data_IF_034982661906
#
_entry.id   IF_034982661906
#
_cell.length_a   1.000
_cell.length_b   1.000
_cell.length_c   1.000
_cell.angle_alpha   90.00
_cell.angle_beta   90.00
_cell.angle_gamma   90.00
#
_symmetry.space_group_name_H-M   'P 1'
#
loop_
_entity.id
_entity.type
_entity.pdbx_description
1 polymer ?
#
# COMPACT_ATOMS: atom_id res chain seq x y z
N UNK A 1 -50.39 -47.84 29.70
CA UNK A 1 -49.98 -48.57 28.34
C UNK A 1 -50.90 -48.49 27.50
N UNK A 2 -50.34 -47.97 26.34
CA UNK A 2 -49.31 -47.17 25.37
C UNK A 2 -50.92 -46.27 24.96
N UNK A 3 -50.31 -45.48 23.71
CA UNK A 3 -51.20 -44.78 23.12
C UNK A 3 -50.43 -44.62 21.87
N UNK A 4 -50.91 -44.50 20.50
CA UNK A 4 -49.69 -45.45 19.44
C UNK A 4 -49.34 -43.59 18.58
N UNK A 5 -48.43 -44.07 17.76
CA UNK A 5 -48.09 -43.94 16.58
C UNK A 5 -49.14 -43.05 15.88
N UNK A 6 -48.80 -41.57 15.26
CA UNK A 6 -48.39 -41.48 14.10
C UNK A 6 -48.15 -40.03 13.60
N UNK A 7 -46.42 -39.55 12.91
CA UNK A 7 -46.00 -39.41 12.05
C UNK A 7 -46.54 -37.94 11.37
N UNK A 8 -46.46 -36.73 11.63
CA UNK A 8 -46.56 -35.80 10.48
C UNK A 8 -45.49 -35.69 9.74
N UNK A 9 -45.74 -35.20 8.36
CA UNK A 9 -45.07 -35.05 7.24
C UNK A 9 -44.17 -34.05 6.99
N UNK A 10 -43.40 -33.66 7.40
CA UNK A 10 -42.50 -33.20 6.92
C UNK A 10 -41.61 -33.16 5.58
N UNK A 11 -41.68 -32.68 4.47
CA UNK A 11 -40.64 -32.34 3.37
C UNK A 11 -38.95 -32.28 3.87
N UNK A 12 -38.32 -33.57 3.55
CA UNK A 12 -36.85 -33.29 3.92
C UNK A 12 -36.45 -33.69 2.46
N UNK A 13 -36.49 -32.88 1.47
CA UNK A 13 -35.92 -32.96 0.34
C UNK A 13 -34.52 -32.19 0.03
N UNK A 14 -33.38 -33.01 1.35
CA UNK A 14 -31.99 -32.85 0.75
C UNK A 14 -31.68 -32.70 -0.29
N UNK A 15 -30.46 -31.92 -0.64
CA UNK A 15 -29.69 -32.36 -1.94
C UNK A 15 -30.28 -31.65 -3.09
N UNK A 16 -29.20 -30.24 -3.68
CA UNK A 16 -28.08 -30.28 -4.48
C UNK A 16 -27.82 -28.98 -4.54
N UNK A 17 -26.14 -28.88 -4.07
CA UNK A 17 -25.60 -28.33 -3.63
C UNK A 17 -25.09 -27.41 -5.03
N UNK A 18 -25.88 -25.94 -5.40
CA UNK A 18 -25.57 -24.98 -6.29
C UNK A 18 -25.00 -24.09 -5.72
N UNK A 19 -24.59 -23.56 -4.51
CA UNK A 19 -23.63 -22.37 -4.50
C UNK A 19 -22.97 -22.26 -5.26
N UNK A 20 -22.69 -22.06 -6.56
CA UNK A 20 -22.12 -21.37 -7.69
C UNK A 20 -21.34 -19.65 -6.59
N UNK A 21 -20.83 -19.64 -5.64
CA UNK A 21 -20.18 -18.97 -4.69
C UNK A 21 -18.57 -18.95 -5.37
N UNK A 22 -18.87 -18.56 -6.53
CA UNK A 22 -17.69 -17.93 -6.93
C UNK A 22 -17.49 -16.30 -6.90
N UNK A 23 -17.72 -16.29 -5.54
CA UNK A 23 -16.92 -14.77 -5.03
C UNK A 23 -15.44 -14.95 -5.54
N UNK A 24 -14.88 -13.93 -6.38
CA UNK A 24 -13.70 -14.15 -6.71
C UNK A 24 -13.23 -13.46 -5.75
N UNK A 25 -12.60 -13.92 -4.51
CA UNK A 25 -10.82 -13.86 -3.72
C UNK A 25 -10.48 -13.98 -4.95
N UNK A 26 -10.43 -12.55 -5.70
CA UNK A 26 -9.02 -11.83 -6.52
C UNK A 26 -7.68 -12.38 -5.87
N UNK A 27 -7.03 -13.21 -6.48
CA UNK A 27 -5.67 -13.35 -5.88
C UNK A 27 -4.91 -12.42 -6.15
N UNK A 28 -5.04 -11.21 -5.21
CA UNK A 28 -3.89 -10.04 -5.43
C UNK A 28 -3.43 -9.72 -6.50
N UNK A 29 -3.64 -9.64 -7.27
CA UNK A 29 -3.20 -8.41 -8.56
C UNK A 29 -3.04 -7.37 -7.67
N UNK A 30 -1.53 -7.19 -6.92
CA UNK A 30 -0.51 -6.99 -7.56
C UNK A 30 -0.81 -5.15 -7.16
N UNK A 31 -1.59 -4.84 -6.18
CA UNK A 31 -1.14 -3.52 -5.77
C UNK A 31 0.57 -3.24 -5.33
N UNK A 32 1.50 -2.62 -6.16
CA UNK A 32 3.00 -2.30 -6.26
C UNK A 32 2.90 -0.86 -5.96
N UNK A 33 3.47 -0.79 -4.79
CA UNK A 33 3.38 0.79 -4.11
C UNK A 33 4.47 1.24 -5.41
N UNK A 34 3.97 2.79 -5.81
CA UNK A 34 4.34 3.66 -6.70
C UNK A 34 5.97 3.63 -6.71
N UNK A 35 6.97 3.29 -6.97
CA UNK A 35 8.47 3.48 -7.12
C UNK A 35 8.59 4.77 -6.48
N UNK A 36 9.51 4.92 -5.45
CA UNK A 36 9.57 6.02 -5.16
C UNK A 36 11.02 6.36 -3.89
N UNK A 37 10.77 7.35 -3.01
CA UNK A 37 11.55 8.02 -2.11
C UNK A 37 10.66 8.63 -0.67
N UNK A 38 11.18 8.63 0.42
CA UNK A 38 10.82 9.86 1.17
C UNK A 38 11.94 10.55 1.55
N UNK A 39 11.63 11.83 2.08
CA UNK A 39 12.96 12.71 2.16
C UNK A 39 11.94 13.20 3.52
N UNK A 40 12.82 12.76 4.73
CA UNK A 40 12.58 13.72 6.07
C UNK A 40 13.51 14.50 6.18
N UNK A 41 13.35 15.93 6.60
CA UNK A 41 14.32 17.00 6.89
C UNK A 41 13.29 17.49 8.60
N UNK A 42 14.53 18.07 8.85
CA UNK A 42 13.63 19.03 10.06
C UNK A 42 13.09 18.18 11.28
N UNK A 43 13.57 17.31 11.39
CA UNK A 43 13.10 16.49 12.54
C UNK A 43 14.23 16.89 13.84
N UNK A 44 13.42 16.81 14.94
CA UNK A 44 14.04 17.86 16.05
C UNK A 44 15.02 15.67 16.50
N UNK A 45 14.55 14.73 16.40
CA UNK A 45 15.18 13.23 16.39
C UNK A 45 15.78 13.40 15.05
N UNK A 46 17.35 13.79 15.34
CA UNK A 46 18.18 14.10 14.32
C UNK A 46 18.47 12.61 13.93
N UNK A 47 18.12 11.80 14.56
CA UNK A 47 19.20 10.48 13.69
C UNK A 47 17.97 9.56 12.51
N UNK A 48 15.94 10.27 12.60
CA UNK A 48 15.61 9.66 12.19
C UNK A 48 15.23 10.90 10.69
N UNK A 49 16.21 11.72 10.41
CA UNK A 49 16.57 13.13 9.32
C UNK A 49 17.04 11.96 7.99
N UNK A 50 16.85 12.11 6.89
CA UNK A 50 17.37 11.43 5.75
C UNK A 50 16.38 10.49 4.91
N UNK A 51 17.12 10.03 4.31
CA UNK A 51 16.48 9.39 2.71
C UNK A 51 16.06 8.05 3.49
N UNK A 52 15.15 7.57 3.05
CA UNK A 52 14.09 6.44 2.96
C UNK A 52 13.26 6.20 1.72
N UNK A 53 14.15 4.32 1.47
CA UNK A 53 13.60 3.92 0.82
C UNK A 53 12.61 2.75 0.40
N UNK A 54 12.42 2.86 -0.33
CA UNK A 54 10.82 1.74 -0.56
C UNK A 54 11.49 0.39 -0.19
N UNK A 55 10.78 -0.28 0.59
CA UNK A 55 11.43 -1.60 1.51
C UNK A 55 9.92 -2.41 1.64
N UNK A 56 8.90 -2.25 0.65
CA UNK A 56 7.76 -3.26 0.92
C UNK A 56 6.38 -2.37 0.88
N UNK A 57 5.43 -2.70 1.70
CA UNK A 57 3.92 -2.31 2.21
C UNK A 57 3.36 -2.58 3.51
N UNK A 58 2.48 -1.73 3.44
CA UNK A 58 1.72 -1.89 4.70
C UNK A 58 0.60 -0.95 4.51
N UNK A 59 -0.62 -1.77 5.48
CA UNK A 59 -1.75 -1.12 4.93
C UNK A 59 -2.30 -0.71 3.81
N UNK A 60 -1.70 -1.43 2.38
CA UNK A 60 -1.85 -1.37 0.82
C UNK A 60 -1.58 -0.50 0.55
N UNK A 61 0.09 0.31 1.08
CA UNK A 61 0.76 1.61 0.62
C UNK A 61 2.17 1.44 0.84
N UNK A 62 2.98 2.05 0.78
CA UNK A 62 4.77 1.65 0.35
C UNK A 62 4.75 2.19 1.65
N UNK A 63 5.29 1.15 2.16
CA UNK A 63 6.58 0.95 3.55
C UNK A 63 7.99 1.46 3.44
N UNK A 64 8.48 2.40 3.91
CA UNK A 64 10.10 3.10 3.47
C UNK A 64 11.33 2.99 4.64
N UNK A 65 12.08 2.61 4.52
CA UNK A 65 12.98 2.50 5.54
C UNK A 65 14.33 3.03 5.11
N UNK A 66 14.78 3.37 6.38
CA UNK A 66 16.03 4.19 6.76
C UNK A 66 17.01 3.71 7.27
N UNK A 67 18.66 3.17 7.67
CA UNK A 67 19.14 2.70 8.46
C UNK A 67 19.75 3.61 9.03
N UNK A 68 20.10 3.57 10.71
CA UNK A 68 20.33 5.21 11.28
C UNK A 68 21.07 4.76 12.46
N UNK A 69 21.79 5.41 13.01
CA UNK A 69 22.40 5.22 14.70
C UNK A 69 21.09 5.91 15.82
N UNK A 70 20.73 5.26 16.38
CA UNK A 70 19.87 5.89 17.57
C UNK A 70 20.40 4.93 18.73
N UNK A 71 20.63 5.96 19.87
CA UNK A 71 21.63 5.69 21.47
C UNK A 71 22.29 4.38 20.99
N UNK A 72 23.10 4.58 20.27
CA UNK A 72 24.53 4.06 19.85
C UNK A 72 24.21 2.98 19.71
N UNK A 73 23.25 2.50 18.50
CA UNK A 73 22.85 1.29 18.04
C UNK A 73 22.56 1.41 16.55
N UNK A 74 23.19 0.60 15.93
CA UNK A 74 22.10 0.75 14.46
C UNK A 74 20.59 0.03 14.57
N UNK A 75 19.81 1.11 13.70
CA UNK A 75 18.29 0.81 13.92
C UNK A 75 18.03 1.23 12.48
N UNK A 76 16.96 0.43 12.29
CA UNK A 76 16.04 0.38 11.02
C UNK A 76 15.02 1.37 11.64
N UNK A 77 14.77 2.98 10.99
CA UNK A 77 13.88 3.86 11.36
C UNK A 77 13.02 3.22 9.73
N UNK A 78 11.71 3.13 10.36
CA UNK A 78 10.44 2.59 9.31
C UNK A 78 9.17 3.79 9.25
N UNK A 79 8.95 3.95 7.54
CA UNK A 79 8.23 5.12 7.61
C UNK A 79 6.83 4.37 6.83
N UNK A 80 5.49 4.33 7.95
CA UNK A 80 4.61 3.35 7.58
C UNK A 80 3.79 4.05 7.75
N UNK A 81 1.89 3.34 6.66
CA UNK A 81 1.03 3.81 7.34
C UNK A 81 -0.02 2.17 7.84
N UNK A 82 -0.84 2.56 9.15
CA UNK A 82 -1.31 1.49 9.47
C UNK A 82 -3.12 2.40 9.88
N UNK A 83 -3.58 1.30 10.06
CA UNK A 83 -5.42 1.59 10.48
C UNK A 83 -5.49 1.30 11.98
N UNK A 84 -5.68 2.26 12.93
CA UNK A 84 -5.70 2.22 14.32
C UNK A 84 -7.35 1.44 14.47
N UNK A 85 -7.34 0.84 15.94
CA UNK A 85 -8.48 0.24 16.20
C UNK A 85 -10.11 1.04 16.25
N UNK A 86 -10.00 2.52 16.01
CA UNK A 86 -11.34 3.25 15.48
C UNK A 86 -11.47 2.94 13.70
N UNK A 87 -10.64 2.87 12.95
CA UNK A 87 -10.29 2.49 11.95
C UNK A 87 -10.14 4.18 11.30
N UNK A 88 -9.46 4.68 11.94
CA UNK A 88 -8.53 5.70 11.19
C UNK A 88 -7.47 5.14 10.84
N UNK A 89 -6.81 6.16 9.57
CA UNK A 89 -5.36 5.73 9.43
C UNK A 89 -4.65 6.63 9.56
N UNK A 90 -3.30 6.54 9.66
CA UNK A 90 -2.26 7.39 10.48
C UNK A 90 -0.77 6.85 10.24
N UNK A 91 0.16 7.59 9.36
CA UNK A 91 1.47 7.77 9.16
C UNK A 91 2.13 7.70 10.20
N UNK A 92 3.53 7.10 10.53
CA UNK A 92 4.28 6.86 11.31
C UNK A 92 5.65 6.82 10.94
N UNK A 93 6.49 7.53 11.46
CA UNK A 93 8.18 7.27 11.81
C UNK A 93 8.40 6.60 12.90
N UNK A 94 8.77 5.49 12.88
CA UNK A 94 9.30 4.64 14.03
C UNK A 94 10.15 3.52 13.92
N UNK A 95 11.08 3.11 14.74
CA UNK A 95 11.91 1.63 14.86
C UNK A 95 10.32 0.78 15.41
N UNK A 96 10.43 -0.17 14.36
CA UNK A 96 9.99 -1.68 14.08
C UNK A 96 10.85 -2.31 14.40
N UNK A 97 10.76 -2.91 15.73
CA UNK A 97 11.71 -4.19 16.39
C UNK A 97 11.34 -5.65 15.30
N UNK A 98 12.57 -6.01 15.14
CA UNK A 98 12.54 -7.08 13.91
C UNK A 98 11.44 -8.38 14.28
N UNK A 99 11.20 -8.76 12.99
CA UNK A 99 10.31 -9.70 12.97
C UNK A 99 8.57 -9.39 13.41
N UNK A 100 8.46 -8.08 14.04
CA UNK A 100 7.03 -7.37 14.28
C UNK A 100 6.69 -6.49 13.39
N UNK A 101 5.13 -7.21 13.22
CA UNK A 101 4.36 -6.71 12.32
C UNK A 101 4.50 -4.77 12.86
N UNK A 102 4.37 -3.66 11.73
CA UNK A 102 4.46 -2.17 12.35
C UNK A 102 3.05 -2.20 12.60
N UNK A 103 2.91 -0.94 13.78
CA UNK A 103 1.43 -0.32 13.60
C UNK A 103 1.33 -1.35 15.16
N UNK A 104 2.31 -1.71 15.64
CA UNK A 104 1.92 -2.24 16.69
C UNK A 104 2.69 -1.50 18.31
N UNK A 105 2.14 -2.09 19.53
CA UNK A 105 2.63 -1.14 20.71
C UNK A 105 4.21 -1.41 21.07
N UNK A 106 4.54 -2.32 20.48
CA UNK A 106 6.36 -2.49 20.21
C UNK A 106 6.95 -1.51 19.67
N UNK A 107 6.46 -0.91 18.75
CA UNK A 107 7.33 0.08 17.85
C UNK A 107 7.14 1.18 18.83
N UNK A 108 8.60 1.64 18.28
CA UNK A 108 9.02 3.02 19.05
C UNK A 108 8.67 4.64 18.06
N UNK A 109 7.27 4.98 17.94
CA UNK A 109 6.84 6.14 17.89
C UNK A 109 7.93 7.18 17.70
N UNK A 110 8.43 7.96 16.70
CA UNK A 110 8.76 9.31 16.50
C UNK A 110 7.88 10.52 16.55
N UNK A 111 7.28 10.30 15.21
CA UNK A 111 5.92 10.90 14.90
C UNK A 111 4.77 10.15 14.02
N UNK A 112 3.57 11.43 14.15
CA UNK A 112 2.72 10.68 12.85
C UNK A 112 2.11 11.94 12.71
N UNK A 113 1.41 11.57 11.74
CA UNK A 113 0.64 12.26 10.76
C UNK A 113 -0.83 11.63 10.49
N UNK A 114 -1.80 12.45 10.25
CA UNK A 114 -3.26 11.60 10.30
C UNK A 114 -3.14 11.47 8.31
N UNK A 115 -3.44 10.70 8.03
CA UNK A 115 -4.13 11.15 6.38
C UNK A 115 -5.11 11.93 5.96
N UNK A 116 -4.32 12.49 5.47
CA UNK A 116 -5.59 13.85 5.05
C UNK A 116 -6.48 13.72 3.93
N UNK A 117 -6.15 12.82 3.05
CA UNK A 117 -6.84 11.95 2.02
C UNK A 117 -6.32 10.90 1.56
N UNK A 118 -8.25 9.86 1.94
CA UNK A 118 -8.22 8.76 2.03
C UNK A 118 -7.46 8.05 0.64
N UNK A 119 -7.43 8.55 -0.30
CA UNK A 119 -6.93 7.79 -1.68
C UNK A 119 -5.50 8.56 -1.95
N UNK A 120 -4.64 9.14 -0.85
CA UNK A 120 -3.82 9.21 -0.99
C UNK A 120 -2.73 8.06 -0.40
N UNK A 121 -1.96 7.63 -1.37
CA UNK A 121 -1.02 6.47 -0.92
C UNK A 121 0.72 6.96 -0.54
N UNK A 122 0.43 8.32 -0.41
CA UNK A 122 1.81 8.48 0.08
C UNK A 122 1.79 9.53 1.03
N UNK A 123 3.06 9.49 1.78
CA UNK A 123 2.94 9.89 3.39
C UNK A 123 2.37 12.20 2.66
N UNK A 124 1.90 12.03 3.92
CA UNK A 124 1.78 13.94 3.91
C UNK A 124 3.04 14.75 3.71
N UNK A 125 3.16 15.43 3.37
CA UNK A 125 4.36 16.90 3.80
C UNK A 125 4.21 17.39 4.57
N UNK A 126 2.86 17.67 5.33
CA UNK A 126 2.52 18.39 6.21
C UNK A 126 1.68 17.87 7.07
N UNK A 127 1.11 18.04 8.61
CA UNK A 127 0.95 17.42 9.66
C UNK A 127 1.06 16.74 10.35
N UNK A 128 2.66 16.42 10.32
CA UNK A 128 3.10 16.00 11.16
C UNK A 128 3.09 16.46 12.69
N UNK A 129 3.18 15.55 13.64
CA UNK A 129 3.33 15.51 15.05
C UNK A 129 4.18 14.99 15.92
N UNK A 130 4.75 15.11 16.51
CA UNK A 130 5.71 14.75 17.81
C UNK A 130 5.20 14.17 18.83
N UNK A 131 4.91 12.40 18.56
CA UNK A 131 4.95 11.47 19.42
C UNK A 131 5.70 11.68 20.66
N UNK A 132 4.51 11.17 21.87
CA UNK A 132 4.52 11.32 23.39
C UNK A 132 5.84 10.55 24.03
N UNK A 133 6.06 9.68 22.96
CA UNK A 133 7.17 9.13 23.91
C UNK A 133 8.55 9.17 23.56
N UNK A 134 8.95 9.04 22.52
CA UNK A 134 10.74 9.23 21.78
C UNK A 134 10.65 10.44 20.71
N UNK A 135 9.36 10.99 20.89
CA UNK A 135 9.41 12.06 19.46
C UNK A 135 10.34 13.51 20.01
N UNK A 136 10.92 14.16 19.60
CA UNK A 136 11.85 15.58 20.15
C UNK A 136 11.12 16.82 19.25
N UNK A 137 10.68 17.47 19.22
CA UNK A 137 10.57 18.86 18.40
C UNK A 137 11.67 19.24 17.86
N UNK A 138 11.61 19.95 16.78
CA UNK A 138 10.02 20.23 15.81
C UNK A 138 9.49 18.68 15.61
N UNK A 139 8.17 18.74 14.54
CA UNK A 139 7.75 17.34 13.31
C UNK A 139 8.89 17.58 12.49
N UNK A 140 8.94 16.65 11.53
CA UNK A 140 9.87 16.41 10.50
C UNK A 140 8.61 17.48 9.42
N UNK A 141 9.96 17.79 8.43
CA UNK A 141 9.05 18.03 6.92
C UNK A 141 9.09 16.78 6.08
N UNK A 142 8.20 16.44 5.35
CA UNK A 142 8.31 14.97 4.68
C UNK A 142 8.25 15.40 3.10
N UNK A 143 9.37 15.14 2.24
CA UNK A 143 8.93 14.94 0.47
C UNK A 143 8.90 13.94 0.33
N UNK A 144 7.74 13.28 -0.53
CA UNK A 144 7.91 12.14 -1.36
C UNK A 144 8.18 12.44 -3.06
N UNK A 145 9.02 11.65 -3.41
CA UNK A 145 10.15 11.89 -4.28
C UNK A 145 9.55 10.41 -5.17
N UNK A 146 8.81 10.27 -6.46
CA UNK A 146 8.64 9.04 -7.35
C UNK A 146 10.07 8.85 -7.71
N UNK A 147 10.43 7.29 -8.44
CA UNK A 147 11.30 7.26 -9.09
C UNK A 147 11.08 7.87 -10.28
N UNK A 148 12.13 8.48 -11.23
CA UNK A 148 12.10 8.42 -12.27
C UNK A 148 11.60 7.09 -13.22
N UNK A 149 10.77 7.14 -14.10
CA UNK A 149 9.38 6.05 -15.29
C UNK A 149 11.15 6.46 -15.98
N UNK A 150 12.09 5.28 -16.36
CA UNK A 150 13.10 4.84 -17.33
C UNK A 150 12.01 4.01 -18.87
N UNK A 151 12.26 4.99 -20.22
CA UNK A 151 11.56 4.89 -20.92
C UNK A 151 11.61 3.69 -21.48
N UNK A 152 12.23 2.39 -20.61
CA UNK A 152 12.47 1.39 -21.24
C UNK A 152 11.44 0.28 -20.34
N UNK A 153 10.74 0.76 -19.43
CA UNK A 153 9.90 0.29 -18.55
C UNK A 153 8.05 0.33 -19.58
N UNK A 154 8.02 1.39 -21.01
CA UNK A 154 7.20 1.72 -20.94
C UNK A 154 7.12 1.02 -22.73
N UNK A 155 8.09 0.35 -22.44
CA UNK A 155 8.17 -0.86 -23.62
C UNK A 155 7.48 -2.17 -23.72
N UNK A 156 7.22 -2.85 -22.55
CA UNK A 156 6.52 -3.72 -22.04
C UNK A 156 4.96 -4.31 -22.71
N UNK A 157 4.53 -3.29 -23.63
CA UNK A 157 3.38 -3.64 -24.45
C UNK A 157 3.58 -3.47 -26.05
N UNK A 158 4.76 -4.49 -26.37
CA UNK A 158 4.94 -4.60 -27.59
C UNK A 158 4.27 -5.60 -28.34
N UNK A 159 2.86 -5.25 -28.09
CA UNK A 159 1.85 -6.04 -29.35
C UNK A 159 1.37 -5.01 -30.18
N UNK A 160 2.50 -4.99 -31.28
CA UNK A 160 2.78 -4.40 -32.29
C UNK A 160 1.47 -3.86 -33.17
N UNK A 161 0.80 -2.35 -32.80
CA UNK A 161 0.35 -1.72 -34.27
C UNK A 161 0.68 -0.44 -33.87
N UNK A 162 1.66 -0.35 -34.92
CA UNK A 162 2.35 0.93 -35.57
C UNK A 162 0.90 1.40 -36.65
N UNK A 163 0.44 2.49 -36.02
CA UNK A 163 -0.56 3.45 -37.17
C UNK A 163 0.74 4.35 -37.20
N UNK A 164 0.91 3.91 -38.66
CA UNK A 164 1.98 4.05 -39.82
C UNK A 164 0.85 4.61 -41.21
N UNK A 165 0.12 5.59 -41.10
CA UNK A 165 -0.73 6.25 -41.84
C UNK A 165 0.23 5.97 -43.36
N UNK A 166 -0.94 5.76 -44.10
CA UNK A 166 0.04 5.81 -45.85
C UNK A 166 0.57 4.29 -46.66
N UNK A 167 -0.64 3.58 -46.58
CA UNK A 167 -0.56 2.54 -47.99
C UNK A 167 -1.26 3.66 -49.09
N UNK A 168 -0.56 3.67 -50.19
CA UNK A 168 -0.81 4.58 -51.14
C UNK A 168 -1.03 3.28 -52.05
N UNK A 169 -2.60 2.64 -52.21
CA UNK A 169 -2.57 1.73 -53.33
C UNK A 169 -2.72 2.71 -55.01
N UNK A 170 -2.21 2.81 -55.65
CA UNK A 170 -2.18 3.27 -56.80
C UNK A 170 -2.69 1.92 -57.66
N UNK A 171 -3.91 2.04 -57.95
CA UNK A 171 -4.39 1.07 -59.16
C UNK A 171 -5.13 2.05 -60.30
N UNK A 172 -3.93 2.15 -60.97
CA UNK A 172 -4.84 2.85 -62.11
C UNK A 172 -5.79 1.71 -63.30
N UNK A 173 -6.51 2.35 -64.09
CA UNK A 173 -7.05 2.00 -65.19
C UNK A 173 -8.69 2.26 -65.43
N UNK A 174 -8.75 3.30 -65.90
CA UNK A 174 -9.99 3.12 -67.52
C UNK A 174 -10.99 2.49 -67.45
N UNK A 175 -11.93 3.42 -68.37
CA UNK A 175 -11.91 4.18 -69.15
C UNK A 175 -13.78 4.90 -69.15
N UNK A 176 -14.36 5.45 -70.68
CA UNK A 176 -13.94 6.26 -71.18
C UNK A 176 -14.22 7.88 -71.01
#
# INVERSE_FOLDING_TARGET
>A
SPSDSEMNTGINDSDDEDADDDSPYDNGEGYRPQPGKVIVNGAGVVAANGIYELSGNCDQVGKYTKNGIWRDNEQSFSLFRCQLSDNTKRWYISIVPQGIQPGTNKDIDFYSAPVVDVTSDVPPTNSWTTAKTEGIDPPPMITWQPEPIHDDDLNMDGNGRSWTDGNVDNDGLRYP
#
